data_IF_200624880840
#
_entry.id   IF_200624880840
#
_cell.length_a   1.000
_cell.length_b   1.000
_cell.length_c   1.000
_cell.angle_alpha   90.00
_cell.angle_beta   90.00
_cell.angle_gamma   90.00
#
_symmetry.space_group_name_H-M   'P 1'
#
loop_
_entity.id
_entity.type
_entity.pdbx_description
1 polymer ?
#
# COMPACT_ATOMS: atom_id res chain seq x y z
N UNK A 1 -48.58 4.49 -27.33
CA UNK A 1 -47.65 5.66 -26.59
C UNK A 1 -47.56 4.79 -25.17
N UNK A 2 -48.39 4.77 -24.07
CA UNK A 2 -48.29 4.30 -22.62
C UNK A 2 -47.77 2.94 -22.77
N UNK A 3 -48.07 2.46 -23.43
CA UNK A 3 -47.41 0.56 -23.85
C UNK A 3 -45.57 0.93 -23.34
N UNK A 4 -45.25 1.87 -24.57
CA UNK A 4 -44.15 1.78 -24.97
C UNK A 4 -43.29 2.58 -23.57
N UNK A 5 -43.89 3.67 -22.96
CA UNK A 5 -43.61 3.82 -22.12
C UNK A 5 -43.22 2.49 -20.59
N UNK A 6 -44.25 2.33 -20.55
CA UNK A 6 -44.04 1.41 -19.33
C UNK A 6 -42.96 0.42 -19.79
N UNK A 7 -43.01 -0.08 -20.91
CA UNK A 7 -41.26 -1.22 -21.30
C UNK A 7 -40.01 -0.34 -20.89
N UNK A 8 -40.11 0.89 -21.41
CA UNK A 8 -38.98 1.42 -21.19
C UNK A 8 -38.75 1.86 -19.57
N UNK A 9 -40.00 2.35 -19.05
CA UNK A 9 -39.58 2.26 -17.69
C UNK A 9 -39.25 0.97 -17.10
N UNK A 10 -39.66 -0.41 -17.48
CA UNK A 10 -39.37 -1.48 -16.67
C UNK A 10 -38.07 -1.95 -16.99
N UNK A 11 -37.80 -2.24 -18.65
CA UNK A 11 -36.54 -2.31 -18.93
C UNK A 11 -35.07 -1.10 -18.51
N UNK A 12 -35.43 -0.29 -18.18
CA UNK A 12 -34.68 1.08 -17.63
C UNK A 12 -34.16 0.81 -16.24
N UNK A 13 -35.55 0.36 -15.43
CA UNK A 13 -35.23 0.35 -14.32
C UNK A 13 -34.25 -1.34 -13.71
N UNK A 14 -34.99 -2.30 -14.89
CA UNK A 14 -34.17 -3.86 -14.70
C UNK A 14 -32.37 -3.12 -15.51
N UNK A 15 -32.02 -2.45 -16.06
CA UNK A 15 -30.69 -2.18 -16.37
C UNK A 15 -30.39 -1.65 -15.57
N UNK A 16 -30.70 -0.34 -14.86
CA UNK A 16 -30.24 0.63 -13.83
C UNK A 16 -30.05 -0.58 -12.61
N UNK A 17 -30.59 -1.76 -12.51
CA UNK A 17 -30.30 -2.86 -11.06
C UNK A 17 -28.92 -3.55 -11.56
N UNK A 18 -28.76 -4.17 -13.19
CA UNK A 18 -28.04 -4.57 -13.54
C UNK A 18 -26.78 -3.78 -13.58
N UNK A 19 -26.84 -2.98 -14.48
CA UNK A 19 -25.02 -1.73 -14.12
C UNK A 19 -24.88 -1.73 -12.49
N UNK A 20 -26.37 -1.61 -11.63
CA UNK A 20 -25.29 -1.20 -10.46
C UNK A 20 -24.54 -2.57 -9.80
N UNK A 21 -25.14 -4.01 -10.06
CA UNK A 21 -24.33 -4.84 -9.43
C UNK A 21 -23.20 -5.25 -10.63
N UNK A 22 -23.18 -4.90 -11.71
CA UNK A 22 -21.89 -4.83 -12.31
C UNK A 22 -20.92 -3.86 -11.83
N UNK A 23 -21.50 -2.63 -11.95
CA UNK A 23 -20.35 -1.24 -11.09
C UNK A 23 -19.63 -1.82 -9.85
N UNK A 24 -20.91 -2.25 -8.99
CA UNK A 24 -19.72 -2.72 -7.74
C UNK A 24 -18.75 -3.54 -7.60
N UNK A 25 -19.00 -4.93 -8.85
CA UNK A 25 -18.13 -6.22 -8.93
C UNK A 25 -17.26 -5.30 -9.41
N UNK A 26 -16.54 -4.57 -10.31
CA UNK A 26 -15.39 -3.84 -11.05
C UNK A 26 -14.98 -2.88 -10.35
N UNK A 27 -15.65 -2.05 -10.04
CA UNK A 27 -15.36 -0.98 -8.65
C UNK A 27 -14.29 -1.21 -7.47
N UNK A 28 -15.16 -2.80 -7.02
CA UNK A 28 -14.44 -3.18 -5.99
C UNK A 28 -13.15 -3.30 -6.41
N UNK A 29 -12.86 -3.91 -7.30
CA UNK A 29 -11.03 -4.34 -7.89
C UNK A 29 -10.52 -3.09 -8.45
N UNK A 30 -10.69 -1.46 -8.93
CA UNK A 30 -10.51 -0.59 -8.90
C UNK A 30 -9.97 0.18 -7.77
N UNK A 31 -11.49 -0.17 -6.86
CA UNK A 31 -10.78 0.65 -5.86
C UNK A 31 -9.82 0.00 -4.94
N UNK A 32 -9.09 -1.13 -5.09
CA UNK A 32 -8.43 -2.03 -4.46
C UNK A 32 -7.04 -1.72 -4.80
N UNK A 33 -7.09 -1.41 -6.38
CA UNK A 33 -5.74 -1.08 -7.26
C UNK A 33 -5.41 0.34 -6.97
N UNK A 34 -6.22 0.95 -7.24
CA UNK A 34 -6.00 2.50 -6.73
C UNK A 34 -5.85 2.70 -5.60
N UNK A 35 -6.09 2.22 -4.19
CA UNK A 35 -6.11 2.68 -2.74
C UNK A 35 -4.14 2.23 -2.34
N UNK A 36 -3.99 1.05 -3.41
CA UNK A 36 -2.28 0.47 -3.05
C UNK A 36 -2.10 1.49 -4.05
N UNK A 37 -1.60 2.10 -5.00
CA UNK A 37 -0.83 2.68 -5.45
C UNK A 37 -1.01 4.42 -4.89
N UNK A 38 -2.01 4.44 -4.30
CA UNK A 38 -2.34 5.92 -3.61
C UNK A 38 -1.53 5.52 -2.27
N UNK A 39 -1.23 4.35 -1.42
CA UNK A 39 -0.93 4.22 -0.38
C UNK A 39 1.14 4.06 -0.86
N UNK A 40 1.43 4.06 -2.05
CA UNK A 40 2.56 4.08 -2.47
C UNK A 40 3.17 5.36 -2.75
N UNK A 41 2.52 6.00 -3.65
CA UNK A 41 3.07 7.63 -3.10
C UNK A 41 2.61 8.10 -1.79
N UNK A 42 1.70 7.91 -1.31
CA UNK A 42 2.22 8.26 0.25
C UNK A 42 3.36 8.21 0.96
N UNK A 43 3.64 7.01 1.18
CA UNK A 43 4.97 6.60 1.19
C UNK A 43 6.15 7.59 0.95
N UNK A 44 6.17 7.48 -0.75
CA UNK A 44 7.49 8.47 -1.35
C UNK A 44 7.52 9.56 -1.07
N UNK A 45 5.87 9.91 -0.85
CA UNK A 45 5.96 11.76 -0.35
C UNK A 45 6.70 11.96 1.20
N UNK A 46 6.18 11.09 1.74
CA UNK A 46 7.03 11.03 3.39
C UNK A 46 8.45 10.62 3.40
N UNK A 47 8.71 9.76 2.49
CA UNK A 47 10.32 9.43 2.13
C UNK A 47 11.41 10.55 1.29
N UNK A 48 10.39 11.85 0.95
CA UNK A 48 11.35 12.75 -0.06
C UNK A 48 11.63 13.98 0.96
N UNK A 49 10.78 14.12 2.09
CA UNK A 49 10.57 14.82 3.16
C UNK A 49 11.53 14.49 4.34
N UNK A 50 12.34 13.89 4.56
CA UNK A 50 12.72 12.82 5.81
C UNK A 50 14.27 13.60 5.52
N UNK A 51 15.30 13.67 6.78
CA UNK A 51 16.57 13.97 6.93
C UNK A 51 17.54 13.23 6.13
N UNK A 52 18.42 13.49 5.64
CA UNK A 52 19.00 12.57 5.20
C UNK A 52 20.08 11.31 6.09
N UNK A 53 20.03 11.52 6.98
CA UNK A 53 20.89 10.54 8.39
C UNK A 53 20.12 9.71 8.80
N UNK A 54 18.48 9.86 8.37
CA UNK A 54 17.53 8.70 9.12
C UNK A 54 17.57 7.36 8.15
N UNK A 55 17.78 6.26 8.47
CA UNK A 55 17.58 5.16 8.04
C UNK A 55 16.00 4.39 8.13
N UNK A 56 15.72 3.90 7.54
CA UNK A 56 14.46 3.27 7.17
C UNK A 56 14.39 1.95 6.97
N UNK A 57 13.85 1.60 7.99
CA UNK A 57 14.18 -0.37 7.60
C UNK A 57 12.44 -0.66 7.58
N UNK A 58 12.09 -1.31 6.58
CA UNK A 58 10.78 -1.68 5.64
C UNK A 58 10.39 -2.98 6.62
N UNK A 59 11.06 -3.83 7.11
CA UNK A 59 10.46 -4.97 7.49
C UNK A 59 12.09 -5.53 8.54
N UNK A 60 11.61 -5.59 9.44
CA UNK A 60 12.35 -6.05 11.04
C UNK A 60 11.91 -7.45 11.26
N UNK A 61 12.29 -8.79 10.67
CA UNK A 61 11.55 -9.73 11.35
C UNK A 61 11.74 -9.94 12.68
N UNK A 62 10.48 -10.91 13.36
CA UNK A 62 10.28 -10.83 14.64
C UNK A 62 11.68 -11.79 14.77
N UNK A 63 12.19 -12.91 15.00
CA UNK A 63 13.14 -13.64 15.20
C UNK A 63 14.30 -12.84 15.05
N UNK A 64 14.66 -12.29 14.49
CA UNK A 64 15.94 -10.69 14.79
C UNK A 64 15.81 -9.61 15.96
N UNK A 65 14.41 -9.58 16.17
CA UNK A 65 13.91 -8.37 17.66
C UNK A 65 14.23 -9.47 19.29
N UNK A 66 14.33 -10.78 18.46
CA UNK A 66 14.71 -11.01 19.79
C UNK A 66 16.03 -11.72 20.02
N UNK A 67 17.05 -12.03 19.49
CA UNK A 67 18.23 -12.23 19.47
C UNK A 67 19.09 -10.94 19.20
N UNK A 68 18.51 -9.28 18.85
CA UNK A 68 18.99 -7.88 19.39
C UNK A 68 19.18 -7.56 20.78
N UNK A 69 18.24 -8.44 21.91
CA UNK A 69 17.75 -8.35 22.81
C UNK A 69 18.71 -8.82 23.55
N UNK A 70 19.76 -9.75 22.96
CA UNK A 70 20.62 -11.29 24.02
C UNK A 70 21.56 -11.04 23.98
N UNK A 71 22.13 -10.40 22.77
CA UNK A 71 23.44 -10.78 21.80
C UNK A 71 24.48 -9.69 21.62
N UNK A 72 23.78 -8.31 21.80
CA UNK A 72 24.73 -6.55 21.44
C UNK A 72 25.45 -6.67 22.80
N UNK A 73 26.23 -7.10 23.33
CA UNK A 73 27.43 -7.03 23.95
C UNK A 73 28.25 -7.05 23.17
N UNK A 74 28.18 -5.42 22.85
CA UNK A 74 29.21 -4.79 21.72
C UNK A 74 30.68 -5.30 22.98
N UNK A 75 31.41 -6.19 21.71
CA UNK A 75 33.42 -6.46 21.68
C UNK A 75 34.34 -5.20 21.84
N UNK A 76 35.08 -5.02 22.21
CA UNK A 76 35.94 -4.47 21.89
C UNK A 76 36.54 -3.96 20.74
N UNK A 77 35.85 -2.67 20.34
CA UNK A 77 36.92 -2.34 18.78
C UNK A 77 38.09 -2.15 19.09
N UNK A 78 38.67 -2.63 18.04
CA UNK A 78 40.46 -1.98 18.30
C UNK A 78 40.50 -1.18 16.65
N UNK A 79 40.57 0.11 17.37
CA UNK A 79 40.95 1.07 16.27
C UNK A 79 42.37 0.58 15.54
N UNK A 80 41.82 0.29 14.14
CA UNK A 80 42.77 -0.33 13.10
C UNK A 80 43.67 1.47 12.78
N UNK A 81 44.80 1.40 12.60
CA UNK A 81 45.21 2.58 11.63
C UNK A 81 45.53 2.41 10.27
N UNK A 82 44.80 2.64 9.26
CA UNK A 82 45.22 2.25 7.73
C UNK A 82 46.68 2.59 7.56
N UNK A 83 47.06 1.74 6.65
CA UNK A 83 48.27 1.91 6.14
C UNK A 83 48.23 2.18 5.00
N UNK A 84 48.72 3.57 4.47
CA UNK A 84 48.41 3.40 2.88
C UNK A 84 49.56 3.16 2.05
N UNK A 85 49.68 1.99 1.30
CA UNK A 85 50.46 1.99 0.72
C UNK A 85 51.42 2.99 -1.13
#
# INVERSE_FOLDING_TARGET
MVKFLVIVLGVGWLLGQLIRYFLRSKLAKFAQQVNEVAREQEREQKHASRPKDEVIVDYVPKTFKEKSKKDVQGGDYVDYEEVKE
#
